data_IF_683771808774
#
_entry.id   IF_683771808774
#
_cell.length_a   1.000
_cell.length_b   1.000
_cell.length_c   1.000
_cell.angle_alpha   90.00
_cell.angle_beta   90.00
_cell.angle_gamma   90.00
#
_symmetry.space_group_name_H-M   'P 1'
#
loop_
_entity.id
_entity.type
_entity.pdbx_description
1 polymer ?
#
# COMPACT_ATOMS: atom_id res chain seq x y z
N UNK A 1 41.54 -2.39 -2.84
CA UNK A 1 40.31 -1.36 -2.91
C UNK A 1 38.82 -1.93 -3.40
N UNK A 2 39.03 -3.07 -4.08
CA UNK A 2 37.31 -3.51 -4.42
C UNK A 2 36.84 -4.42 -3.05
N UNK A 3 37.78 -4.65 -2.07
CA UNK A 3 37.26 -5.75 -0.86
C UNK A 3 36.47 -4.89 -0.05
N UNK A 4 37.39 -3.39 -0.46
CA UNK A 4 37.15 -2.56 1.16
C UNK A 4 35.66 -1.55 0.72
N UNK A 5 35.58 -1.44 -0.51
CA UNK A 5 34.26 -0.96 -0.81
C UNK A 5 32.61 -2.17 -0.36
N UNK A 6 33.04 -3.01 -0.79
CA UNK A 6 31.86 -4.50 -0.63
C UNK A 6 32.13 -4.51 0.92
N UNK A 7 33.22 -4.32 1.82
CA UNK A 7 32.99 -4.48 3.57
C UNK A 7 32.41 -3.02 3.80
N UNK A 8 32.59 -1.83 2.96
CA UNK A 8 31.60 -0.39 3.46
C UNK A 8 29.57 -0.34 2.92
N UNK A 9 29.66 -1.14 1.45
CA UNK A 9 28.42 -1.61 1.58
C UNK A 9 27.41 -1.98 2.26
N UNK A 10 28.37 -3.25 2.91
CA UNK A 10 27.47 -3.88 4.05
C UNK A 10 27.44 -3.29 5.17
N UNK A 11 28.46 -3.01 5.76
CA UNK A 11 28.16 -2.03 7.09
C UNK A 11 27.47 -0.84 7.02
N UNK A 12 27.08 -0.16 5.52
CA UNK A 12 26.38 0.82 5.52
C UNK A 12 25.16 0.39 5.73
N UNK A 13 24.64 -0.89 5.06
CA UNK A 13 23.34 -1.50 5.14
C UNK A 13 22.86 -1.97 6.85
N UNK A 14 23.66 -1.99 7.59
CA UNK A 14 23.74 -2.64 9.05
C UNK A 14 23.27 -1.63 10.12
N UNK A 15 23.74 -0.41 9.34
CA UNK A 15 23.13 1.11 10.02
C UNK A 15 22.01 2.08 9.54
N UNK A 16 21.16 1.03 8.45
CA UNK A 16 19.42 1.60 8.21
C UNK A 16 18.52 0.51 9.26
N UNK A 17 17.86 1.54 10.18
CA UNK A 17 17.26 1.07 10.94
C UNK A 17 15.95 0.63 10.22
N UNK A 18 15.77 -0.84 10.05
CA UNK A 18 14.45 -1.27 9.34
C UNK A 18 13.39 -0.99 10.00
N UNK A 19 12.75 -0.39 10.01
CA UNK A 19 11.01 -0.23 10.79
C UNK A 19 10.10 -1.14 9.95
N UNK A 20 10.05 -2.31 10.25
CA UNK A 20 9.10 -3.33 9.44
C UNK A 20 7.51 -2.27 9.80
N UNK A 21 6.94 -1.73 9.25
CA UNK A 21 5.32 -1.12 9.12
C UNK A 21 4.65 -3.08 8.54
N UNK A 22 3.49 -3.18 9.66
CA UNK A 22 2.09 -4.71 8.97
C UNK A 22 1.59 -3.74 8.07
N UNK A 23 1.50 -3.65 6.64
CA UNK A 23 0.88 -3.66 5.37
C UNK A 23 -0.25 -4.70 5.82
N UNK A 24 -1.82 -3.99 5.25
CA UNK A 24 -2.68 -4.37 5.35
C UNK A 24 -2.70 -6.16 4.79
N UNK A 25 -3.50 -6.97 4.80
CA UNK A 25 -2.86 -8.47 4.71
C UNK A 25 -4.43 -8.11 3.51
N UNK A 26 -3.76 -8.55 1.88
CA UNK A 26 -4.49 -8.33 1.15
C UNK A 26 -5.01 -10.17 0.69
N UNK A 27 -6.49 -10.06 1.10
CA UNK A 27 -6.11 -11.39 0.30
C UNK A 27 -7.22 -11.20 -1.37
N UNK A 28 -7.11 -12.09 -2.04
CA UNK A 28 -7.35 -12.28 -3.72
C UNK A 28 -6.77 -10.83 -3.99
N UNK A 29 -5.23 -10.62 -3.76
CA UNK A 29 -4.33 -9.76 -4.68
C UNK A 29 -4.51 -9.85 -6.12
N UNK A 30 -4.29 -11.02 -6.31
CA UNK A 30 -4.73 -11.30 -8.13
C UNK A 30 -5.78 -10.75 -8.97
N UNK A 31 -6.59 -10.46 -8.12
CA UNK A 31 -7.96 -9.46 -9.30
C UNK A 31 -7.76 -8.25 -8.74
N UNK A 32 -6.18 -7.81 -7.92
CA UNK A 32 -6.08 -6.16 -7.74
C UNK A 32 -4.58 -5.92 -7.75
N UNK A 33 -3.69 -6.57 -8.47
CA UNK A 33 -2.48 -6.52 -8.36
C UNK A 33 -1.50 -4.77 -8.43
N UNK A 34 -2.33 -4.01 -8.85
CA UNK A 34 -1.85 -2.80 -9.12
C UNK A 34 -1.70 -2.38 -7.73
N UNK A 35 -2.82 -2.58 -6.58
CA UNK A 35 -2.27 -2.10 -5.28
C UNK A 35 -1.00 -2.37 -4.37
N UNK A 36 -0.53 -3.95 -5.27
CA UNK A 36 1.01 -4.32 -4.77
C UNK A 36 1.64 -3.91 -5.30
N UNK A 37 1.88 -3.72 -6.92
CA UNK A 37 3.10 -3.65 -7.62
C UNK A 37 2.60 -2.39 -8.77
N UNK A 38 3.20 -1.28 -8.85
CA UNK A 38 3.22 -0.14 -9.41
C UNK A 38 3.38 -0.45 -10.91
N UNK A 39 4.48 -1.38 -11.04
CA UNK A 39 4.39 -2.15 -13.00
C UNK A 39 3.34 -2.50 -13.21
N UNK A 40 2.43 -3.22 -12.86
CA UNK A 40 1.11 -3.56 -12.99
C UNK A 40 0.44 -2.59 -14.03
N UNK A 41 0.43 -1.42 -13.51
CA UNK A 41 -0.49 -0.41 -14.12
C UNK A 41 -0.41 -0.46 -15.91
N UNK A 42 -1.29 -0.72 -16.42
CA UNK A 42 -1.49 -0.28 -18.26
C UNK A 42 -1.00 -1.69 -18.55
N UNK A 43 -0.59 -3.26 -17.60
CA UNK A 43 -0.33 -4.14 -18.15
C UNK A 43 -1.73 -4.82 -19.05
N UNK A 44 -2.64 -4.51 -19.11
CA UNK A 44 -3.94 -4.66 -19.54
C UNK A 44 -4.08 -3.47 -21.24
N UNK A 45 -4.98 -3.90 -21.68
CA UNK A 45 -4.69 -2.95 -23.10
C UNK A 45 -5.53 -2.02 -22.73
N UNK A 46 -6.83 -2.25 -22.12
CA UNK A 46 -7.66 -1.72 -21.34
C UNK A 46 -7.80 -0.95 -19.92
N UNK A 47 -8.57 0.08 -19.86
CA UNK A 47 -8.98 0.97 -18.41
C UNK A 47 -9.41 -0.56 -17.73
N UNK A 48 -8.93 -1.21 -16.84
CA UNK A 48 -9.08 -1.91 -15.66
C UNK A 48 -9.61 -1.31 -14.19
N UNK A 49 -10.92 -1.11 -13.89
CA UNK A 49 -11.51 -0.70 -12.30
C UNK A 49 -11.56 -2.16 -11.57
N UNK A 50 -10.82 -2.11 -10.12
CA UNK A 50 -11.00 -2.97 -9.27
C UNK A 50 -11.57 -2.39 -7.90
N UNK A 51 -12.87 -3.13 -7.06
CA UNK A 51 -13.35 -3.28 -6.01
C UNK A 51 -13.30 -4.17 -5.55
N UNK A 52 -12.25 -3.73 -3.43
CA UNK A 52 -12.75 -4.94 -2.89
C UNK A 52 -13.06 -4.34 -1.42
N UNK A 53 -13.90 -5.30 -1.23
CA UNK A 53 -14.17 -5.04 0.38
C UNK A 53 -14.25 -6.38 1.01
N UNK A 54 -13.55 -6.25 2.18
CA UNK A 54 -13.39 -7.49 3.24
C UNK A 54 -13.11 -7.30 4.76
N UNK A 55 -14.76 -7.92 5.08
CA UNK A 55 -14.48 -7.95 6.81
C UNK A 55 -14.69 -9.04 7.32
N UNK A 56 -13.76 -8.97 8.26
CA UNK A 56 -13.09 -9.99 9.15
C UNK A 56 -13.94 -10.59 10.25
N UNK A 57 -14.70 -11.52 10.38
CA UNK A 57 -14.82 -11.74 12.12
C UNK A 57 -16.31 -11.31 11.85
N UNK A 58 -17.26 -11.54 11.14
CA UNK A 58 -18.56 -10.95 10.31
C UNK A 58 -19.74 -10.45 12.16
N UNK A 59 -19.28 -11.24 13.00
CA UNK A 59 -20.07 -11.31 14.25
C UNK A 59 -19.74 -10.44 14.98
N UNK A 60 -18.31 -10.01 15.03
CA UNK A 60 -17.81 -9.48 16.07
C UNK A 60 -17.74 -7.99 15.89
N UNK A 61 -18.54 -6.74 17.03
CA UNK A 61 -17.85 -5.56 16.48
C UNK A 61 -17.10 -4.93 16.48
N UNK A 62 -16.29 -3.56 15.62
CA UNK A 62 -15.24 -2.92 15.54
C UNK A 62 -14.18 -4.06 14.92
N UNK A 63 -14.89 -5.20 14.22
CA UNK A 63 -13.99 -6.51 13.54
C UNK A 63 -13.04 -5.44 12.20
N UNK A 64 -12.03 -6.15 11.53
CA UNK A 64 -11.28 -5.35 10.53
C UNK A 64 -12.04 -5.55 9.64
N UNK A 65 -12.26 -4.38 8.81
CA UNK A 65 -12.75 -3.99 7.65
C UNK A 65 -11.77 -3.57 6.63
N UNK A 66 -11.60 -4.09 5.08
CA UNK A 66 -10.59 -3.42 4.52
C UNK A 66 -11.51 -3.01 2.92
N UNK A 67 -11.59 -1.71 2.54
CA UNK A 67 -12.04 -1.33 1.28
C UNK A 67 -11.31 -0.78 0.76
N UNK A 68 -10.99 -1.55 -0.58
CA UNK A 68 -10.17 -1.35 -1.73
C UNK A 68 -10.12 -0.75 -3.23
N UNK A 69 -10.44 0.25 -3.76
CA UNK A 69 -11.03 0.97 -4.95
C UNK A 69 -9.37 1.05 -5.55
N UNK A 70 -9.08 0.55 -6.88
CA UNK A 70 -8.09 1.14 -7.84
C UNK A 70 -8.33 0.86 -8.69
N UNK A 71 -7.60 1.72 -10.54
CA UNK A 71 -8.07 1.47 -11.46
C UNK A 71 -6.44 1.91 -12.42
N UNK A 72 -6.34 1.58 -13.18
CA UNK A 72 -5.54 1.32 -14.26
C UNK A 72 -5.30 1.23 -15.47
N UNK A 73 -4.47 2.05 -16.45
CA UNK A 73 -5.05 1.94 -17.72
C UNK A 73 -3.66 2.51 -18.39
N UNK A 74 -3.38 2.17 -19.47
CA UNK A 74 -2.23 2.34 -20.40
C UNK A 74 -2.93 3.83 -20.97
N UNK A 75 -1.41 4.56 -21.33
CA UNK A 75 -1.48 6.17 -21.54
C UNK A 75 -0.96 5.98 -22.98
N UNK A 76 -0.58 5.25 -23.40
CA UNK A 76 0.32 5.13 -24.35
C UNK A 76 0.91 4.14 -24.86
N UNK A 77 2.13 3.87 -25.87
CA UNK A 77 2.57 2.35 -26.46
C UNK A 77 3.21 1.87 -24.92
N UNK A 78 3.86 2.27 -23.91
CA UNK A 78 4.87 1.63 -23.11
C UNK A 78 4.21 2.27 -21.61
N UNK A 79 3.32 3.05 -21.64
CA UNK A 79 3.49 4.11 -20.73
C UNK A 79 1.99 3.50 -19.59
N UNK A 80 1.74 2.91 -18.31
CA UNK A 80 0.92 3.02 -17.54
C UNK A 80 0.80 3.76 -16.60
N UNK A 81 -0.75 4.19 -16.66
CA UNK A 81 -1.37 4.74 -15.24
C UNK A 81 -2.09 4.28 -14.51
N UNK A 82 -2.02 4.60 -12.67
CA UNK A 82 -3.02 4.02 -12.16
C UNK A 82 -3.03 4.82 -10.70
N UNK A 83 -3.86 4.28 -10.33
CA UNK A 83 -4.72 5.16 -9.17
C UNK A 83 -5.32 4.30 -8.00
N UNK A 84 -5.02 3.86 -6.53
CA UNK A 84 -5.38 3.06 -6.08
C UNK A 84 -5.68 3.91 -4.20
N UNK A 85 -6.83 3.82 -3.89
CA UNK A 85 -7.34 3.71 -2.43
C UNK A 85 -7.61 3.17 -1.56
N UNK A 86 -7.16 2.93 -0.31
CA UNK A 86 -7.21 1.68 0.87
C UNK A 86 -7.59 2.33 1.54
N UNK A 87 -9.06 1.97 2.24
CA UNK A 87 -9.25 2.22 3.98
C UNK A 87 -9.27 1.16 4.64
N UNK A 88 -8.41 0.41 5.63
CA UNK A 88 -8.15 -0.36 6.79
C UNK A 88 -8.67 0.04 8.14
N UNK A 89 -9.39 -0.46 9.04
CA UNK A 89 -10.03 -0.13 9.86
C UNK A 89 -10.04 -1.59 10.80
N UNK A 90 -9.82 -1.07 11.84
CA UNK A 90 -9.13 -1.95 13.00
C UNK A 90 -9.63 -1.48 14.05
N UNK A 91 -10.64 -1.42 15.14
CA UNK A 91 -11.31 -1.36 16.02
C UNK A 91 -10.95 0.46 15.88
N UNK A 92 -10.38 1.22 16.78
CA UNK A 92 -10.02 2.66 16.83
C UNK A 92 -9.29 3.48 15.70
N UNK A 93 -8.75 2.56 14.97
CA UNK A 93 -7.18 2.40 14.11
C UNK A 93 -7.94 2.56 12.88
N UNK A 94 -7.77 4.07 11.72
CA UNK A 94 -8.19 3.56 10.85
C UNK A 94 -7.19 4.22 9.84
N UNK A 95 -6.44 3.57 8.81
CA UNK A 95 -5.46 3.99 8.08
C UNK A 95 -6.06 4.35 6.32
N UNK A 96 -6.05 5.49 6.08
CA UNK A 96 -6.25 5.73 4.73
C UNK A 96 -4.93 6.02 3.98
N UNK A 97 -5.19 4.92 2.49
CA UNK A 97 -4.08 5.24 1.20
C UNK A 97 -4.23 5.43 0.40
N UNK A 98 -3.73 6.54 0.00
CA UNK A 98 -3.98 6.75 -1.84
C UNK A 98 -2.76 7.60 -2.68
N UNK A 99 -2.28 5.93 -3.82
CA UNK A 99 -1.19 6.12 -4.41
C UNK A 99 -1.95 6.16 -5.56
N UNK A 100 -0.63 6.89 -6.10
CA UNK A 100 -0.13 6.85 -7.84
C UNK A 100 0.52 6.18 -8.09
N UNK A 101 0.59 5.67 -9.05
CA UNK A 101 1.33 4.10 -9.77
C UNK A 101 1.78 4.56 -11.65
N UNK A 102 3.06 4.85 -11.94
CA UNK A 102 3.69 4.89 -13.29
C UNK A 102 4.57 4.20 -13.40
N UNK A 103 3.94 2.97 -14.34
CA UNK A 103 4.74 2.01 -15.22
C UNK A 103 5.14 2.69 -16.64
N UNK A 104 6.51 2.16 -16.96
CA UNK A 104 7.13 1.83 -18.10
C UNK A 104 7.51 0.78 -18.49
N UNK A 105 6.66 0.01 -19.61
CA UNK A 105 6.64 -1.27 -20.24
C UNK A 105 7.54 -1.19 -21.19
N UNK A 106 8.98 -2.35 -20.84
CA UNK A 106 10.08 -2.80 -22.34
C UNK A 106 9.78 -3.78 -23.20
N UNK A 107 9.53 -3.97 -24.40
CA UNK A 107 9.38 -4.73 -25.11
C UNK A 107 10.87 -5.51 -25.14
N UNK A 108 10.77 -7.16 -25.03
CA UNK A 108 12.14 -7.81 -24.92
C UNK A 108 12.66 -8.65 -26.11
N UNK A 109 11.26 -8.63 -27.20
CA UNK A 109 11.37 -9.42 -28.35
C UNK A 109 10.06 -10.44 -28.26
N UNK A 110 9.23 -10.96 -29.37
CA UNK A 110 8.47 -11.54 -28.98
C UNK A 110 7.12 -11.23 -28.41
N UNK A 111 6.59 -11.95 -27.78
CA UNK A 111 5.26 -11.81 -26.92
C UNK A 111 5.63 -11.06 -25.04
N UNK A 112 7.54 -10.99 -24.98
CA UNK A 112 8.06 -11.17 -23.66
C UNK A 112 7.84 -9.33 -23.43
N UNK A 113 7.68 -8.97 -22.25
CA UNK A 113 7.27 -7.98 -21.90
C UNK A 113 8.05 -7.28 -20.07
N UNK A 114 8.50 -6.64 -19.81
CA UNK A 114 8.89 -5.95 -18.43
C UNK A 114 8.65 -5.04 -18.44
N UNK A 115 8.16 -4.41 -17.05
CA UNK A 115 7.43 -3.66 -16.93
C UNK A 115 8.22 -3.00 -15.44
N UNK A 116 8.92 -1.48 -15.44
CA UNK A 116 9.15 -0.94 -14.28
C UNK A 116 8.08 -0.12 -13.38
N UNK A 117 7.33 0.03 -12.54
CA UNK A 117 6.79 0.77 -12.04
C UNK A 117 7.50 1.63 -10.71
N UNK A 118 6.65 2.66 -10.42
CA UNK A 118 6.98 4.02 -9.38
C UNK A 118 5.59 4.04 -8.73
N UNK A 119 5.76 3.91 -6.87
CA UNK A 119 4.48 4.43 -6.40
C UNK A 119 4.75 5.27 -6.48
N UNK A 120 3.70 6.48 -5.64
CA UNK A 120 4.06 7.54 -4.83
C UNK A 120 2.41 7.64 -4.27
N UNK A 121 2.56 8.23 -3.11
CA UNK A 121 1.22 8.34 -2.29
C UNK A 121 0.94 8.64 -0.85
N UNK A 122 0.19 8.90 -0.23
CA UNK A 122 -0.05 9.54 1.31
C UNK A 122 -0.60 8.09 2.07
N UNK A 123 -0.37 8.13 3.03
CA UNK A 123 -1.09 7.04 4.34
C UNK A 123 -1.63 8.47 5.36
N UNK A 124 -2.85 8.32 5.75
CA UNK A 124 -3.42 9.04 6.71
C UNK A 124 -3.55 8.15 7.69
N UNK A 125 -3.35 8.16 8.93
CA UNK A 125 -3.19 7.07 10.11
C UNK A 125 -4.03 8.18 10.93
N UNK A 126 -5.16 7.32 11.35
CA UNK A 126 -6.20 7.85 12.37
C UNK A 126 -5.70 7.11 13.73
N UNK A 127 -5.99 7.28 14.94
CA UNK A 127 -6.19 7.04 16.36
C UNK A 127 -7.31 7.23 16.97
N UNK A 128 -8.67 7.10 16.79
CA UNK A 128 -10.16 7.69 17.77
C UNK A 128 -10.19 6.56 19.09
N UNK A 129 -9.00 6.64 19.80
CA UNK A 129 -8.98 6.48 20.84
C UNK A 129 -10.44 6.84 22.20
N UNK A 130 -11.07 7.74 21.48
CA UNK A 130 -12.25 9.00 22.90
C UNK A 130 -13.32 8.00 22.15
N UNK A 131 -13.62 7.86 20.97
CA UNK A 131 -15.24 7.55 20.50
C UNK A 131 -15.84 6.32 20.81
N UNK A 132 -14.97 5.22 21.35
CA UNK A 132 -15.36 3.99 21.02
C UNK A 132 -15.41 3.57 22.62
N UNK A 133 -14.42 3.96 23.60
CA UNK A 133 -13.95 3.49 24.75
C UNK A 133 -14.76 4.08 26.28
N UNK A 134 -15.64 5.40 25.74
CA UNK A 134 -16.77 6.09 26.84
C UNK A 134 -17.66 5.15 27.46
N UNK A 135 -17.63 3.93 27.04
CA UNK A 135 -18.91 2.87 27.66
C UNK A 135 -17.83 2.12 28.71
N UNK A 136 -17.09 1.48 28.87
CA UNK A 136 -16.46 1.17 29.56
C UNK A 136 -15.33 1.24 30.28
N UNK A 137 -14.52 2.41 30.48
CA UNK A 137 -13.39 2.47 31.40
C UNK A 137 -13.86 3.59 32.21
N UNK A 138 -13.14 2.81 34.12
CA UNK A 138 -13.68 3.59 35.04
C UNK A 138 -13.19 5.04 35.75
N UNK A 139 -12.25 5.42 34.32
CA UNK A 139 -11.81 7.19 34.78
C UNK A 139 -11.77 7.21 33.06
N UNK A 140 -12.95 8.11 33.14
CA UNK A 140 -13.22 9.02 31.90
C UNK A 140 -11.41 10.43 31.59
N UNK A 141 -11.26 10.20 33.16
CA UNK A 141 -9.72 11.53 33.17
C UNK A 141 -8.29 10.76 32.44
N UNK A 142 -7.87 10.05 32.06
CA UNK A 142 -6.64 9.50 32.00
C UNK A 142 -6.34 10.06 30.77
N UNK A 143 -4.89 10.62 31.14
CA UNK A 143 -4.30 11.79 30.22
C UNK A 143 -3.83 11.14 28.72
N UNK A 144 -3.48 9.82 29.13
CA UNK A 144 -2.92 8.82 28.04
C UNK A 144 -4.16 8.45 26.65
N UNK A 145 -5.48 8.88 27.30
CA UNK A 145 -6.47 8.54 26.05
C UNK A 145 -7.03 10.31 25.68
N UNK A 146 -6.36 11.39 26.14
CA UNK A 146 -6.80 12.78 26.08
C UNK A 146 -6.89 12.57 24.71
N UNK A 147 -6.02 12.59 23.76
CA UNK A 147 -5.96 13.18 22.43
C UNK A 147 -5.94 12.06 21.11
N UNK A 148 -6.74 12.36 20.46
CA UNK A 148 -7.19 11.53 18.84
C UNK A 148 -5.79 11.96 18.20
N UNK A 149 -4.96 10.80 18.03
CA UNK A 149 -3.84 11.40 17.21
C UNK A 149 -4.26 10.63 15.47
N UNK A 150 -3.66 11.92 14.92
CA UNK A 150 -3.39 12.13 13.45
C UNK A 150 -2.24 12.18 12.92
N UNK A 151 -1.92 11.20 11.94
CA UNK A 151 -0.40 11.33 11.54
C UNK A 151 -0.67 11.52 9.90
N UNK A 152 0.09 11.67 8.96
CA UNK A 152 0.36 11.70 7.93
C UNK A 152 1.64 11.14 7.44
N UNK A 153 1.92 10.46 6.60
CA UNK A 153 3.14 9.83 5.87
C UNK A 153 3.30 10.01 4.43
N UNK A 154 3.88 10.50 3.53
CA UNK A 154 4.53 10.27 2.33
C UNK A 154 5.20 8.69 2.20
N UNK A 155 4.50 7.79 1.07
CA UNK A 155 5.35 6.49 0.63
C UNK A 155 5.75 6.81 -1.02
N UNK A 156 6.82 6.06 -0.73
CA UNK A 156 7.49 5.53 -2.45
C UNK A 156 7.56 4.54 -2.31
N UNK A 157 7.54 3.54 -3.50
CA UNK A 157 7.38 2.27 -3.60
C UNK A 157 8.21 2.08 -5.13
N UNK A 158 8.40 1.34 -5.87
CA UNK A 158 8.74 0.69 -6.80
C UNK A 158 8.77 -0.67 -6.74
N UNK A 159 8.10 -1.17 -8.55
CA UNK A 159 8.38 -2.28 -8.47
C UNK A 159 8.73 -3.39 -9.97
N UNK A 160 8.36 -4.41 -10.03
CA UNK A 160 9.07 -4.80 -11.53
C UNK A 160 8.15 -5.70 -12.31
N UNK A 161 7.54 -6.35 -12.63
CA UNK A 161 6.95 -6.98 -13.27
C UNK A 161 6.83 -7.39 -15.13
N UNK A 162 7.14 -8.64 -14.72
CA UNK A 162 7.64 -9.66 -16.44
C UNK A 162 6.17 -10.22 -16.71
N UNK A 163 5.62 -10.36 -17.99
CA UNK A 163 4.78 -11.15 -18.24
C UNK A 163 5.13 -11.27 -20.10
N UNK A 164 3.99 -12.18 -20.13
CA UNK A 164 4.10 -12.73 -21.72
C UNK A 164 2.58 -12.42 -22.09
N UNK A 165 2.07 -11.93 -23.40
CA UNK A 165 0.82 -11.60 -24.35
C UNK A 165 0.36 -13.30 -24.51
#
# INVERSE_FOLDING_TARGET
>A
MKKLYLVALVVFSMIMDLQAQQDPHYTQYMYNMNVINPAYAGSKENLSIGMLYRKQWVEIEDAPTTATFSGHAPVGKNVGLGLSVISDKIGPVEENNIYGDFSYTLELGGEHKLAFGLKAGLTLHQVGLFSDINHTLPDANDPAFAENTSNSYFNLGTGLFYYTN
#
